data_IF_494762761469
#
_entry.id   IF_494762761469
#
_cell.length_a   1.000
_cell.length_b   1.000
_cell.length_c   1.000
_cell.angle_alpha   90.00
_cell.angle_beta   90.00
_cell.angle_gamma   90.00
#
_symmetry.space_group_name_H-M   'P 1'
#
loop_
_entity.id
_entity.type
_entity.pdbx_description
1 polymer ?
#
# COMPACT_ATOMS: atom_id res chain seq x y z
N UNK A 1 -24.62 30.29 -15.95
CA UNK A 1 -23.99 29.10 -16.35
C UNK A 1 -23.34 28.31 -15.40
N UNK A 2 -24.01 26.94 -15.38
CA UNK A 2 -23.37 26.10 -14.25
C UNK A 2 -22.42 25.15 -14.20
N UNK A 3 -21.12 25.85 -13.38
CA UNK A 3 -19.86 24.95 -13.44
C UNK A 3 -20.09 23.58 -12.04
N UNK A 4 -19.95 22.39 -12.31
CA UNK A 4 -20.26 21.25 -12.05
C UNK A 4 -18.20 20.71 -12.05
N UNK A 5 -17.63 20.72 -10.45
CA UNK A 5 -16.69 19.95 -10.02
C UNK A 5 -17.14 18.78 -9.37
N UNK A 6 -16.09 17.69 -10.30
CA UNK A 6 -16.03 15.96 -9.58
C UNK A 6 -14.53 16.55 -8.61
N UNK A 7 -14.44 16.38 -7.82
CA UNK A 7 -13.13 16.44 -6.65
C UNK A 7 -12.73 14.75 -6.58
N UNK A 8 -14.20 13.52 -6.28
CA UNK A 8 -14.22 12.86 -5.82
C UNK A 8 -14.66 12.33 -6.20
N UNK A 9 -15.23 11.57 -7.23
CA UNK A 9 -16.46 10.74 -7.68
C UNK A 9 -16.43 9.55 -7.88
N UNK A 10 -17.09 8.22 -7.32
CA UNK A 10 -16.95 6.86 -7.24
C UNK A 10 -16.94 6.17 -9.13
N UNK A 11 -15.77 6.17 -9.15
CA UNK A 11 -15.41 5.23 -10.82
C UNK A 11 -15.88 3.84 -10.67
N UNK A 12 -17.72 3.62 -11.47
CA UNK A 12 -18.18 2.54 -11.04
C UNK A 12 -18.35 1.14 -10.25
N UNK A 13 -17.48 1.00 -9.87
CA UNK A 13 -17.27 -0.38 -8.69
C UNK A 13 -15.96 -0.12 -8.22
N UNK A 14 -16.04 0.58 -7.07
CA UNK A 14 -14.42 0.85 -6.26
C UNK A 14 -13.02 1.09 -6.46
N UNK A 15 -13.61 1.93 -7.57
CA UNK A 15 -12.22 2.43 -8.70
C UNK A 15 -11.44 3.79 -8.10
N UNK A 16 -11.28 4.26 -6.87
CA UNK A 16 -11.26 5.48 -6.51
C UNK A 16 -9.61 5.27 -6.11
N UNK A 17 -8.29 6.17 -6.95
CA UNK A 17 -6.81 6.53 -6.39
C UNK A 17 -6.93 7.62 -5.51
N UNK A 18 -6.06 7.37 -4.63
CA UNK A 18 -5.75 8.55 -4.01
C UNK A 18 -4.61 9.41 -4.11
N UNK A 19 -4.33 10.53 -4.50
CA UNK A 19 -3.03 11.50 -4.26
C UNK A 19 -2.55 11.49 -3.03
N UNK A 20 -1.48 10.65 -2.49
CA UNK A 20 -0.55 10.83 -1.58
C UNK A 20 0.55 11.60 -1.39
N UNK A 21 1.47 12.22 -0.16
CA UNK A 21 2.44 12.54 -0.35
C UNK A 21 3.15 12.05 1.44
N UNK A 22 4.49 12.00 1.38
CA UNK A 22 5.16 11.86 2.83
C UNK A 22 6.61 12.72 2.99
N UNK A 23 6.51 12.70 3.88
CA UNK A 23 7.66 13.28 4.22
C UNK A 23 9.40 12.97 4.55
N UNK A 24 9.43 11.68 4.46
CA UNK A 24 10.09 10.65 4.10
C UNK A 24 9.95 9.60 3.44
N UNK A 25 11.31 9.57 2.54
CA UNK A 25 11.44 8.21 1.31
C UNK A 25 10.60 7.49 1.47
N UNK A 26 9.84 6.71 0.76
CA UNK A 26 9.32 5.50 0.71
C UNK A 26 9.75 4.38 -0.33
N UNK A 27 9.41 3.34 -0.56
CA UNK A 27 8.88 2.40 -1.40
C UNK A 27 7.52 1.81 -1.77
N UNK A 28 7.84 1.72 -3.37
CA UNK A 28 6.49 0.86 -3.78
C UNK A 28 5.89 -0.22 -2.76
N UNK A 29 5.01 -0.57 -2.72
CA UNK A 29 4.30 -1.76 -1.82
C UNK A 29 4.31 -1.38 -0.78
N UNK A 30 4.14 -0.59 0.03
CA UNK A 30 4.16 0.32 1.30
C UNK A 30 2.35 0.41 2.11
N UNK A 31 2.37 0.09 2.92
CA UNK A 31 0.66 0.34 3.48
C UNK A 31 0.63 1.82 4.16
N UNK A 32 -0.87 2.13 3.69
CA UNK A 32 -0.89 3.57 4.69
C UNK A 32 -2.46 3.68 5.01
N UNK A 33 -2.87 4.25 6.01
CA UNK A 33 -3.95 5.51 6.12
C UNK A 33 -3.53 6.46 5.46
N UNK A 34 -4.77 6.82 4.40
CA UNK A 34 -5.46 8.69 4.07
C UNK A 34 -5.24 9.53 5.24
N UNK A 35 -4.38 10.11 5.19
CA UNK A 35 -4.21 11.61 6.65
C UNK A 35 -4.82 12.57 5.93
N UNK A 36 -4.65 14.13 6.55
CA UNK A 36 -5.20 15.38 6.58
C UNK A 36 -4.94 15.54 4.77
N UNK A 37 -5.88 16.03 4.41
CA UNK A 37 -5.65 16.72 3.27
C UNK A 37 -4.21 17.85 3.23
N UNK A 38 -3.65 18.22 2.54
CA UNK A 38 -2.26 19.00 2.61
C UNK A 38 -3.01 20.34 2.37
N UNK A 39 -2.29 21.48 2.99
CA UNK A 39 -2.99 22.52 2.94
C UNK A 39 -2.12 22.96 0.96
N UNK A 40 -3.18 23.81 0.59
CA UNK A 40 -3.32 24.75 -0.76
C UNK A 40 -2.97 24.17 -2.00
N UNK A 41 -3.10 22.62 -1.51
CA UNK A 41 -3.42 21.33 -2.24
C UNK A 41 -4.92 20.81 -3.01
N UNK A 42 -4.87 20.21 -3.63
CA UNK A 42 -6.63 20.15 -4.12
C UNK A 42 -7.15 18.55 -3.39
N UNK A 43 -6.44 17.70 -4.08
CA UNK A 43 -6.67 16.31 -3.21
C UNK A 43 -5.52 15.65 -3.14
N UNK A 44 -4.17 16.47 -2.66
CA UNK A 44 -3.36 15.52 -1.94
C UNK A 44 -3.46 15.62 -0.51
N UNK A 45 -3.23 14.80 -0.43
CA UNK A 45 -3.26 14.15 1.39
C UNK A 45 -2.51 13.40 2.15
N UNK A 46 -1.77 13.52 2.97
CA UNK A 46 -0.43 13.04 3.86
C UNK A 46 -0.55 11.35 4.06
N UNK A 47 0.39 10.86 4.20
CA UNK A 47 0.61 9.23 4.30
C UNK A 47 0.77 9.23 5.78
N UNK A 48 -0.26 8.42 6.40
CA UNK A 48 -0.33 7.98 8.09
C UNK A 48 0.16 6.97 8.25
N UNK A 49 1.35 6.58 9.01
CA UNK A 49 2.06 5.48 9.28
C UNK A 49 0.42 4.50 10.10
N UNK A 50 0.33 3.45 9.49
CA UNK A 50 -0.95 2.85 10.45
C UNK A 50 -0.56 2.29 12.19
N UNK A 51 -1.12 2.51 12.53
CA UNK A 51 -1.37 2.25 14.01
C UNK A 51 -2.87 1.47 13.96
N UNK A 52 -3.20 0.32 15.70
CA UNK A 52 -3.78 -0.27 15.47
C UNK A 52 -5.28 0.29 15.50
N UNK A 53 -5.40 1.13 15.80
CA UNK A 53 -6.46 2.23 16.12
C UNK A 53 -6.79 2.34 14.91
N UNK A 54 -6.88 3.04 13.42
CA UNK A 54 -6.78 3.44 12.23
C UNK A 54 -6.70 2.49 11.50
N UNK A 55 -5.89 0.90 11.95
CA UNK A 55 -6.30 0.09 10.92
C UNK A 55 -7.47 -0.42 11.31
N UNK A 56 -8.09 -0.92 12.47
CA UNK A 56 -9.44 -1.10 12.44
C UNK A 56 -10.45 -0.39 12.31
N UNK A 57 -10.58 0.91 11.86
CA UNK A 57 -11.43 1.73 11.87
C UNK A 57 -11.75 1.86 10.24
N UNK A 58 -10.56 2.43 9.75
CA UNK A 58 -9.74 3.27 8.82
C UNK A 58 -9.64 2.05 7.04
N UNK A 59 -9.91 2.75 5.97
CA UNK A 59 -9.43 2.72 5.00
C UNK A 59 -7.86 2.14 5.27
N UNK A 60 -7.15 0.99 4.61
CA UNK A 60 -5.84 0.79 4.53
C UNK A 60 -5.71 0.97 3.21
N UNK A 61 -4.77 1.95 2.64
CA UNK A 61 -4.54 2.07 0.99
C UNK A 61 -2.83 1.37 0.77
N UNK A 62 -2.47 1.02 -0.49
CA UNK A 62 -1.61 0.53 -1.07
C UNK A 62 -0.68 1.54 -2.02
N UNK A 63 0.50 2.00 -1.19
CA UNK A 63 1.03 2.68 -2.18
C UNK A 63 2.37 2.42 -3.16
N UNK A 64 1.81 2.82 -4.15
CA UNK A 64 2.79 2.56 -5.70
C UNK A 64 2.75 3.78 -6.44
N UNK A 65 4.15 4.12 -7.12
CA UNK A 65 4.74 5.29 -8.10
C UNK A 65 4.85 4.58 -9.13
N UNK A 66 5.00 5.05 -10.53
CA UNK A 66 5.77 4.53 -11.29
C UNK A 66 7.57 4.76 -11.18
N UNK A 67 8.16 3.69 -11.50
CA UNK A 67 9.63 3.14 -11.25
C UNK A 67 10.37 4.07 -12.40
N UNK A 68 9.94 4.93 -12.40
CA UNK A 68 11.03 5.96 -13.51
C UNK A 68 12.41 6.26 -12.59
N UNK A 69 13.18 5.64 -13.16
CA UNK A 69 15.12 6.06 -12.61
C UNK A 69 15.47 6.85 -13.58
N UNK A 70 16.13 8.13 -13.23
CA UNK A 70 16.81 9.10 -14.36
C UNK A 70 17.82 8.56 -14.64
N UNK A 71 18.70 7.94 -12.96
CA UNK A 71 20.32 7.78 -13.00
C UNK A 71 20.21 5.91 -13.42
N UNK A 72 21.03 6.32 -14.54
CA UNK A 72 21.51 4.69 -15.49
C UNK A 72 22.14 3.85 -14.66
N UNK A 73 22.82 4.38 -13.72
CA UNK A 73 23.40 3.35 -12.47
C UNK A 73 22.48 2.78 -11.84
N UNK A 74 20.96 2.96 -11.34
CA UNK A 74 20.70 2.25 -11.13
C UNK A 74 19.16 1.82 -12.03
N UNK A 75 19.67 0.77 -12.23
CA UNK A 75 19.08 -0.10 -13.45
C UNK A 75 17.63 -1.01 -12.81
N UNK A 76 17.91 -1.72 -11.42
CA UNK A 76 16.97 -2.83 -10.91
C UNK A 76 15.89 -1.66 -10.32
N UNK A 77 14.61 -2.46 -10.25
CA UNK A 77 13.15 -2.31 -9.85
C UNK A 77 13.71 -1.70 -8.31
N UNK A 78 14.66 -3.14 -7.94
CA UNK A 78 14.68 -2.91 -6.04
C UNK A 78 15.62 -1.36 -5.88
N UNK A 79 15.80 -0.86 -6.61
CA UNK A 79 16.42 0.30 -6.13
C UNK A 79 16.10 1.74 -5.98
N UNK A 80 14.35 1.75 -6.95
CA UNK A 80 13.59 2.52 -6.81
C UNK A 80 13.20 2.99 -5.57
N UNK A 81 13.09 4.21 -5.52
CA UNK A 81 12.60 4.78 -4.32
C UNK A 81 11.50 5.87 -4.71
N UNK A 82 10.75 6.14 -3.70
CA UNK A 82 9.45 7.58 -4.01
C UNK A 82 10.54 8.70 -2.76
N UNK A 83 10.96 9.47 -3.47
CA UNK A 83 11.30 10.67 -2.64
C UNK A 83 10.65 11.09 -1.68
N UNK A 84 11.00 12.06 -0.88
CA UNK A 84 10.36 12.63 -0.10
C UNK A 84 9.85 13.54 -0.35
N UNK A 85 8.37 13.77 -0.12
CA UNK A 85 7.60 15.01 -0.69
C UNK A 85 7.17 14.93 -2.02
N UNK A 86 7.71 13.93 -2.95
CA UNK A 86 7.05 13.19 -3.61
C UNK A 86 5.92 12.79 -3.65
N UNK A 87 4.68 13.36 -4.97
CA UNK A 87 3.36 12.53 -5.15
C UNK A 87 3.55 10.81 -5.52
N UNK A 88 2.71 10.15 -4.47
CA UNK A 88 2.59 8.57 -5.05
C UNK A 88 1.05 8.34 -4.92
N UNK A 89 0.88 7.24 -5.66
CA UNK A 89 -0.78 6.46 -5.71
C UNK A 89 -0.80 6.04 -4.43
N UNK A 90 -1.84 5.95 -3.84
CA UNK A 90 -2.57 4.71 -3.07
C UNK A 90 -3.89 4.62 -3.90
N UNK A 91 -3.53 3.08 -3.96
CA UNK A 91 -4.74 2.44 -3.99
C UNK A 91 -5.65 1.36 -3.30
N UNK A 92 -6.94 1.84 -3.57
CA UNK A 92 -7.79 0.95 -2.45
C UNK A 92 -7.89 -0.45 -2.52
N UNK A 93 -7.84 -1.30 -1.95
CA UNK A 93 -7.87 -2.66 -2.31
C UNK A 93 -9.56 -3.08 -2.00
N UNK A 94 -9.82 -3.97 -3.11
CA UNK A 94 -11.36 -4.62 -2.37
C UNK A 94 -11.25 -6.02 -2.49
N UNK A 95 -11.59 -6.89 -1.86
CA UNK A 95 -11.77 -8.41 -1.17
C UNK A 95 -12.43 -9.27 -2.51
N UNK A 96 -11.13 -9.83 -3.07
CA UNK A 96 -10.80 -10.67 -4.08
C UNK A 96 -9.24 -10.02 -4.96
N UNK A 97 -9.18 -9.30 -4.76
CA UNK A 97 -7.94 -8.51 -5.35
C UNK A 97 -6.61 -9.38 -4.61
N UNK A 98 -5.50 -9.54 -5.82
CA UNK A 98 -4.36 -10.52 -5.83
C UNK A 98 -3.22 -9.61 -6.11
N UNK A 99 -2.48 -9.30 -5.74
CA UNK A 99 -1.12 -8.73 -5.70
C UNK A 99 -0.36 -9.50 -5.05
N UNK A 100 1.36 -9.28 -5.83
CA UNK A 100 2.67 -10.24 -5.51
C UNK A 100 3.22 -9.41 -4.59
N UNK A 101 4.00 -9.35 -3.49
CA UNK A 101 5.12 -8.78 -2.56
C UNK A 101 6.30 -9.67 -2.50
N UNK A 102 7.31 -9.19 -2.46
CA UNK A 102 8.38 -9.08 -2.04
C UNK A 102 8.54 -9.73 -0.52
N UNK A 103 9.19 -10.57 0.16
CA UNK A 103 9.16 -10.94 1.59
C UNK A 103 9.71 -9.36 2.05
N UNK A 104 10.60 -8.26 1.48
CA UNK A 104 11.08 -7.49 2.57
C UNK A 104 10.13 -6.38 2.91
N UNK A 105 9.14 -6.58 2.31
CA UNK A 105 7.53 -5.67 2.89
C UNK A 105 6.82 -6.56 3.72
N UNK A 106 7.37 -7.44 4.70
CA UNK A 106 7.13 -7.94 5.29
C UNK A 106 7.55 -8.08 6.82
N UNK A 107 7.23 -7.75 8.17
CA UNK A 107 7.97 -8.18 9.16
C UNK A 107 7.78 -9.32 9.61
N UNK A 108 8.79 -9.94 9.68
CA UNK A 108 8.69 -11.35 10.38
C UNK A 108 8.57 -12.47 9.56
N UNK A 109 8.70 -13.98 10.03
CA UNK A 109 8.41 -15.17 8.74
C UNK A 109 6.82 -15.04 8.74
N UNK A 110 6.83 -15.01 7.50
CA UNK A 110 5.17 -15.16 6.77
C UNK A 110 4.71 -16.72 5.67
N UNK A 111 4.33 -17.34 6.16
CA UNK A 111 4.31 -18.43 5.33
C UNK A 111 2.87 -18.54 4.14
N UNK A 112 2.76 -19.17 3.28
CA UNK A 112 1.03 -19.82 2.59
C UNK A 112 0.22 -20.43 3.83
N UNK A 113 -1.00 -19.77 3.92
CA UNK A 113 -2.11 -19.79 4.49
C UNK A 113 -1.97 -18.78 5.53
N UNK A 114 -1.04 -18.19 5.92
CA UNK A 114 -1.26 -17.51 6.57
C UNK A 114 -1.97 -16.05 6.55
N UNK A 115 -2.26 -15.53 7.79
CA UNK A 115 -2.97 -13.99 7.30
C UNK A 115 -2.37 -12.96 7.70
N UNK A 116 -2.25 -11.95 6.71
CA UNK A 116 -1.20 -10.86 7.27
C UNK A 116 -2.03 -9.80 7.03
N UNK A 117 -1.86 -8.92 8.29
CA UNK A 117 -2.81 -7.36 7.89
C UNK A 117 -1.32 -5.83 8.16
N UNK A 118 -1.29 -4.87 7.94
CA UNK A 118 -0.91 -4.02 8.33
C UNK A 118 0.06 -3.80 9.32
N UNK A 119 1.75 -3.57 9.50
CA UNK A 119 2.06 -3.96 10.70
C UNK A 119 1.73 -2.11 11.96
N UNK A 120 1.78 -2.09 13.00
CA UNK A 120 1.84 -1.14 13.82
C UNK A 120 3.16 -0.79 14.49
N UNK A 121 4.12 -1.43 13.64
CA UNK A 121 5.85 -0.82 14.44
C UNK A 121 6.07 0.57 13.46
N UNK A 122 5.51 0.57 12.76
CA UNK A 122 5.78 2.08 11.84
C UNK A 122 6.67 1.66 10.79
N UNK A 123 6.52 0.40 10.45
CA UNK A 123 7.51 0.13 8.80
C UNK A 123 6.22 0.32 7.93
N UNK A 124 5.26 0.79 7.91
CA UNK A 124 4.01 0.65 7.04
C UNK A 124 4.16 -0.88 5.86
N UNK A 125 4.83 -2.02 6.70
CA UNK A 125 4.69 -3.28 6.21
C UNK A 125 3.42 -4.41 6.15
N UNK A 126 3.30 -5.32 5.76
CA UNK A 126 2.73 -6.36 6.44
C UNK A 126 3.38 -7.49 7.47
N UNK A 127 2.55 -7.51 8.32
CA UNK A 127 2.82 -8.62 9.21
C UNK A 127 1.87 -9.65 9.63
N UNK A 128 2.06 -10.96 10.48
CA UNK A 128 1.20 -12.45 10.44
C UNK A 128 0.20 -11.63 11.49
N UNK A 129 -1.20 -11.83 11.26
CA UNK A 129 -2.33 -11.44 11.87
C UNK A 129 -2.17 -12.06 13.52
N UNK A 130 -2.26 -11.32 14.32
CA UNK A 130 -2.28 -11.96 15.34
C UNK A 130 -3.69 -12.27 16.16
N UNK A 131 -4.19 -13.48 16.86
CA UNK A 131 -5.37 -13.88 17.33
C UNK A 131 -6.51 -12.70 17.10
N UNK A 132 -6.32 -11.51 18.12
CA UNK A 132 -7.10 -10.15 18.68
C UNK A 132 -6.74 -9.21 17.35
N UNK A 133 -6.13 -9.25 16.25
CA UNK A 133 -5.85 -8.16 15.60
C UNK A 133 -7.17 -8.07 14.85
N UNK A 134 -7.56 -6.56 14.97
CA UNK A 134 -8.26 -5.89 14.23
C UNK A 134 -8.03 -5.20 13.30
N UNK A 135 -8.07 -5.39 11.80
CA UNK A 135 -7.63 -4.68 10.59
C UNK A 135 -9.25 -4.70 9.50
N UNK A 136 -9.04 -3.50 8.99
CA UNK A 136 -9.95 -3.27 7.91
C UNK A 136 -9.31 -4.05 6.47
N UNK A 137 -8.29 -4.31 6.39
CA UNK A 137 -7.69 -4.95 5.08
C UNK A 137 -6.89 -6.23 5.72
N UNK A 138 -7.14 -7.85 5.23
CA UNK A 138 -6.91 -8.51 5.64
C UNK A 138 -6.58 -9.07 4.19
N UNK A 139 -5.13 -9.87 4.22
CA UNK A 139 -4.57 -10.76 3.29
C UNK A 139 -4.45 -11.98 3.26
N UNK A 140 -5.03 -13.44 2.68
CA UNK A 140 -4.43 -14.05 2.72
C UNK A 140 -3.65 -14.72 1.96
N UNK A 141 -1.83 -15.34 2.46
CA UNK A 141 -1.06 -15.91 1.10
C UNK A 141 -1.85 -16.80 0.75
N UNK A 142 -1.81 -16.92 -0.23
CA UNK A 142 -1.93 -18.09 -1.49
C UNK A 142 -0.64 -19.19 -1.70
N UNK A 143 0.17 -18.67 -2.36
CA UNK A 143 1.29 -19.10 -3.04
C UNK A 143 2.55 -18.09 -2.49
N UNK A 144 3.80 -18.68 -2.96
CA UNK A 144 5.23 -18.22 -3.11
C UNK A 144 5.69 -18.34 -4.38
N UNK A 145 6.08 -17.16 -4.98
CA UNK A 145 6.39 -16.79 -5.86
C UNK A 145 8.07 -15.93 -6.53
N UNK A 146 8.24 -16.14 -7.38
CA UNK A 146 9.64 -16.20 -7.33
C UNK A 146 10.06 -13.96 -7.87
N UNK A 147 8.89 -13.68 -8.63
CA UNK A 147 8.36 -12.18 -8.81
C UNK A 147 9.94 -12.05 -10.36
N UNK A 148 10.58 -13.36 -10.94
CA UNK A 148 11.43 -12.97 -11.77
C UNK A 148 12.93 -12.47 -10.83
N UNK A 149 12.76 -12.57 -10.10
CA UNK A 149 14.24 -11.57 -9.19
C UNK A 149 14.68 -12.49 -8.51
N UNK A 150 14.18 -13.97 -7.34
CA UNK A 150 14.81 -14.89 -6.63
C UNK A 150 13.92 -15.97 -6.29
N UNK A 151 13.87 -17.42 -6.84
CA UNK A 151 12.83 -18.20 -6.21
C UNK A 151 12.80 -18.02 -4.61
N UNK A 152 11.56 -17.84 -4.79
CA UNK A 152 10.50 -17.96 -3.02
C UNK A 152 10.89 -16.62 -2.63
N UNK A 153 11.66 -14.79 -3.13
CA UNK A 153 11.00 -13.92 -2.38
C UNK A 153 10.01 -13.40 -3.12
N UNK A 154 9.22 -13.58 -3.14
CA UNK A 154 7.89 -13.48 -3.28
C UNK A 154 6.77 -14.19 -2.75
N UNK A 155 5.45 -13.45 -2.15
CA UNK A 155 4.42 -13.83 -1.83
C UNK A 155 3.12 -13.41 -2.42
N UNK A 156 2.12 -14.13 -3.09
CA UNK A 156 1.24 -13.93 -3.55
C UNK A 156 -0.36 -13.55 -2.57
N UNK A 157 -0.47 -12.91 -2.57
CA UNK A 157 -1.59 -12.13 -1.32
C UNK A 157 -3.12 -12.11 -2.04
N UNK A 158 -3.94 -12.45 -1.64
CA UNK A 158 -5.47 -12.35 -1.31
C UNK A 158 -5.77 -11.69 -0.65
N UNK A 159 -6.41 -10.84 -1.26
CA UNK A 159 -7.84 -9.48 -0.12
C UNK A 159 -8.52 -10.24 0.07
N UNK A 160 -8.80 -10.76 1.40
CA UNK A 160 -9.75 -12.24 2.27
C UNK A 160 -10.68 -10.87 2.68
N UNK A 161 -10.44 -9.53 3.21
CA UNK A 161 -11.24 -8.88 3.58
C UNK A 161 -11.16 -7.04 3.26
N UNK A 162 -11.69 -6.49 2.90
CA UNK A 162 -11.39 -5.00 2.53
C UNK A 162 -12.56 -3.96 3.25
#
# INVERSE_FOLDING_TARGET
MAIVRKDKVLSGYNGNLESVVHTKEMTNGLFTVVGKKVADSREVHEVVVPTAENIATEEVLLIHAPEVMYDERKYRLRDFRIPANQLARAYRMSKGDVITLTKDLFVGAVKVGDEVIPAVDGSMKLTKAGKDAKSTLVFEVIEEDSLDVIDGEALVLKVKRA
#
